data_IF_328165309266
#
_entry.id   IF_328165309266
#
_cell.length_a   1.000
_cell.length_b   1.000
_cell.length_c   1.000
_cell.angle_alpha   90.00
_cell.angle_beta   90.00
_cell.angle_gamma   90.00
#
_symmetry.space_group_name_H-M   'P 1'
#
loop_
_entity.id
_entity.type
_entity.pdbx_description
1 polymer ?
#
# COMPACT_ATOMS: atom_id res chain seq x y z
N UNK A 1 10.25 56.36 10.02
CA UNK A 1 9.56 54.81 10.80
C UNK A 1 9.78 54.15 9.62
N UNK A 2 10.39 53.26 9.58
CA UNK A 2 10.69 51.96 8.29
C UNK A 2 8.73 51.21 8.92
N UNK A 3 7.92 51.21 7.42
CA UNK A 3 7.98 50.10 6.34
C UNK A 3 8.37 49.20 6.45
N UNK A 4 7.67 48.00 6.00
CA UNK A 4 6.72 47.33 5.03
C UNK A 4 5.92 46.70 6.19
N UNK A 5 4.52 45.98 5.36
CA UNK A 5 3.37 46.08 3.95
C UNK A 5 3.25 44.38 4.19
N UNK A 6 1.78 44.49 4.39
CA UNK A 6 1.22 42.65 4.56
C UNK A 6 0.54 42.93 2.61
N UNK A 7 1.43 41.81 1.81
CA UNK A 7 0.87 41.93 0.78
C UNK A 7 0.19 40.40 0.79
N UNK A 8 -1.04 40.79 0.87
CA UNK A 8 -1.67 39.83 0.11
C UNK A 8 -1.45 39.12 -0.79
N UNK A 9 -0.71 38.29 -1.08
CA UNK A 9 -0.17 37.27 -2.34
C UNK A 9 -2.03 36.51 -2.78
N UNK A 10 -2.14 37.51 -3.92
CA UNK A 10 -3.12 36.70 -4.81
C UNK A 10 -2.25 35.72 -5.36
N UNK A 11 -2.66 34.82 -5.00
CA UNK A 11 -2.54 33.67 -6.61
C UNK A 11 -3.54 33.87 -7.76
N UNK A 12 -3.12 33.80 -9.02
CA UNK A 12 -4.12 34.21 -10.10
C UNK A 12 -4.88 32.73 -10.48
N UNK A 13 -5.91 32.37 -10.30
CA UNK A 13 -6.57 31.32 -11.27
C UNK A 13 -7.63 32.66 -12.44
N UNK A 14 -6.59 31.91 -13.32
CA UNK A 14 -6.69 32.40 -14.89
C UNK A 14 -8.11 32.17 -15.38
N UNK A 15 -8.82 33.02 -15.14
CA UNK A 15 -10.52 33.20 -15.81
C UNK A 15 -10.71 33.66 -17.54
N UNK A 16 -9.69 32.97 -18.11
CA UNK A 16 -9.49 32.93 -19.29
C UNK A 16 -9.54 31.79 -20.09
N UNK A 17 -10.87 31.06 -19.96
CA UNK A 17 -10.97 30.12 -21.24
C UNK A 17 -12.23 29.50 -21.21
N UNK A 18 -13.64 30.22 -21.37
CA UNK A 18 -14.32 30.06 -21.99
C UNK A 18 -14.91 31.02 -22.70
N UNK A 19 -15.96 31.37 -23.96
CA UNK A 19 -15.93 32.24 -24.50
C UNK A 19 -15.23 33.17 -25.47
N UNK A 20 -14.75 32.56 -26.63
CA UNK A 20 -14.37 33.06 -28.10
C UNK A 20 -15.08 33.95 -28.38
N UNK A 21 -15.56 35.32 -28.32
CA UNK A 21 -15.95 36.21 -29.55
C UNK A 21 -14.95 37.17 -29.84
N UNK A 22 -14.69 37.29 -31.18
CA UNK A 22 -14.08 38.61 -31.54
C UNK A 22 -15.26 39.61 -31.81
N UNK A 23 -14.16 40.85 -31.33
CA UNK A 23 -14.97 41.99 -32.41
C UNK A 23 -14.43 43.18 -31.40
N UNK A 24 -13.41 43.56 -32.38
CA UNK A 24 -12.34 45.05 -31.56
C UNK A 24 -12.99 45.98 -31.76
N UNK A 25 -13.08 47.23 -31.24
CA UNK A 25 -12.39 48.48 -31.59
C UNK A 25 -12.46 49.35 -30.42
N UNK A 26 -10.99 50.24 -30.45
CA UNK A 26 -10.10 51.16 -29.80
C UNK A 26 -11.40 52.07 -28.76
N UNK A 27 -9.97 52.23 -27.80
CA UNK A 27 -9.13 53.59 -27.49
C UNK A 27 -10.75 54.37 -26.71
N UNK A 28 -10.30 54.68 -25.17
CA UNK A 28 -9.72 56.13 -24.90
C UNK A 28 -9.01 56.22 -23.66
N UNK A 29 -8.54 57.55 -23.13
CA UNK A 29 -7.95 57.92 -22.14
C UNK A 29 -8.26 58.13 -20.76
N UNK A 30 -7.59 58.02 -19.93
CA UNK A 30 -7.71 58.39 -18.54
C UNK A 30 -8.49 59.99 -18.47
N UNK A 31 -9.56 59.84 -17.48
CA UNK A 31 -9.64 61.45 -16.46
C UNK A 31 -10.23 61.27 -15.24
N UNK A 32 -9.57 61.63 -14.34
CA UNK A 32 -9.48 62.17 -12.72
C UNK A 32 -10.54 63.72 -12.42
N UNK A 33 -11.02 63.03 -11.54
CA UNK A 33 -11.47 64.38 -10.61
C UNK A 33 -12.47 65.26 -10.89
N UNK A 34 -13.57 65.13 -9.65
CA UNK A 34 -14.27 66.37 -8.73
C UNK A 34 -14.84 66.81 -8.52
N UNK A 35 -15.63 66.92 -7.34
CA UNK A 35 -16.87 67.14 -6.56
C UNK A 35 -17.47 68.34 -7.84
N UNK A 36 -19.05 68.24 -7.30
CA UNK A 36 -20.29 69.04 -6.47
C UNK A 36 -21.41 68.52 -6.55
N UNK A 37 -22.13 67.99 -5.67
CA UNK A 37 -23.35 69.00 -4.62
C UNK A 37 -24.38 68.06 -5.70
N UNK A 38 -25.06 66.98 -4.40
CA UNK A 38 -26.32 66.78 -3.78
C UNK A 38 -27.63 65.83 -4.95
N UNK A 39 -28.49 65.65 -4.33
CA UNK A 39 -28.96 64.06 -4.77
C UNK A 39 -29.91 63.78 -5.55
N UNK A 40 -30.17 62.99 -6.65
CA UNK A 40 -31.08 62.10 -7.15
C UNK A 40 -30.64 60.83 -7.63
N UNK A 41 -30.99 60.02 -7.04
CA UNK A 41 -31.02 57.97 -7.48
C UNK A 41 -31.02 57.49 -6.44
N UNK A 42 -32.76 58.00 -5.91
CA UNK A 42 -33.53 56.45 -5.46
C UNK A 42 -34.37 55.83 -6.89
N UNK A 43 -33.97 55.44 -7.84
CA UNK A 43 -34.54 54.49 -8.77
C UNK A 43 -33.53 53.62 -9.86
N UNK A 44 -33.04 52.92 -9.13
CA UNK A 44 -32.12 51.91 -10.19
C UNK A 44 -31.82 50.57 -9.63
N UNK A 45 -33.17 50.11 -8.67
CA UNK A 45 -32.71 48.68 -8.13
C UNK A 45 -34.24 48.12 -7.77
N UNK A 46 -35.00 48.70 -8.57
CA UNK A 46 -36.58 48.20 -8.71
C UNK A 46 -36.30 47.88 -10.70
N UNK A 47 -35.59 47.22 -10.72
CA UNK A 47 -35.73 45.96 -12.08
C UNK A 47 -35.19 44.48 -12.34
N UNK A 48 -34.49 43.83 -11.07
CA UNK A 48 -34.59 42.70 -11.59
C UNK A 48 -35.22 41.54 -10.25
N UNK A 49 -36.44 42.19 -9.84
CA UNK A 49 -37.05 41.32 -8.87
C UNK A 49 -38.33 41.04 -9.70
N UNK A 50 -38.64 41.58 -10.92
CA UNK A 50 -39.63 41.55 -11.65
C UNK A 50 -39.28 40.37 -12.65
N UNK A 51 -38.49 39.39 -12.97
CA UNK A 51 -39.57 38.57 -13.72
C UNK A 51 -39.78 37.25 -12.98
N UNK A 52 -40.53 37.35 -11.91
CA UNK A 52 -41.13 36.00 -11.13
C UNK A 52 -41.95 36.76 -10.58
N UNK A 53 -43.26 37.34 -11.46
CA UNK A 53 -44.42 37.27 -10.26
C UNK A 53 -45.63 38.23 -11.51
N UNK A 54 -46.18 38.12 -12.52
CA UNK A 54 -47.15 38.10 -13.14
C UNK A 54 -47.58 36.87 -13.99
N UNK A 55 -48.41 35.56 -13.33
CA UNK A 55 -48.85 34.33 -14.08
C UNK A 55 -49.36 33.73 -12.50
N UNK A 56 -49.95 34.26 -11.26
CA UNK A 56 -50.41 33.66 -10.74
C UNK A 56 -51.68 34.42 -9.92
N UNK A 57 -52.81 34.38 -10.88
CA UNK A 57 -53.80 34.28 -10.51
C UNK A 57 -55.07 33.07 -11.32
N UNK A 58 -55.34 32.30 -10.72
CA UNK A 58 -56.39 31.13 -10.97
C UNK A 58 -55.88 29.84 -10.72
N UNK A 59 -54.83 29.51 -9.65
CA UNK A 59 -54.69 27.99 -9.09
C UNK A 59 -55.57 28.04 -7.62
N UNK A 60 -56.57 27.39 -7.02
CA UNK A 60 -56.57 27.11 -5.79
C UNK A 60 -55.21 25.98 -5.22
N UNK A 61 -54.49 26.67 -4.33
CA UNK A 61 -53.68 25.62 -3.96
C UNK A 61 -54.89 24.60 -2.71
N UNK A 62 -54.53 22.90 -3.18
CA UNK A 62 -55.23 22.39 -1.85
C UNK A 62 -53.74 22.29 -0.96
N UNK A 63 -54.48 22.48 -0.16
CA UNK A 63 -53.53 22.36 1.27
C UNK A 63 -53.41 20.84 1.52
N UNK A 64 -52.17 20.57 2.05
CA UNK A 64 -51.26 19.00 1.98
C UNK A 64 -50.87 18.00 0.62
N UNK A 65 -49.34 18.79 1.23
CA UNK A 65 -48.55 17.92 0.80
C UNK A 65 -47.36 17.77 1.93
N UNK A 66 -48.26 16.09 2.33
CA UNK A 66 -47.41 15.61 3.43
C UNK A 66 -46.43 14.60 2.90
N UNK A 67 -45.37 14.68 3.25
CA UNK A 67 -43.95 13.82 2.88
C UNK A 67 -44.24 12.56 2.36
N UNK A 68 -44.06 11.52 1.56
CA UNK A 68 -44.55 10.31 1.79
C UNK A 68 -44.07 9.73 2.92
N UNK A 69 -45.12 8.76 3.63
CA UNK A 69 -44.89 7.74 4.20
C UNK A 69 -43.36 7.65 4.23
N UNK A 70 -42.49 7.71 5.46
CA UNK A 70 -41.45 7.13 5.37
C UNK A 70 -41.65 5.60 5.17
N UNK A 71 -40.94 4.61 4.84
CA UNK A 71 -40.37 3.07 4.24
C UNK A 71 -40.83 2.41 5.84
N UNK A 72 -41.64 1.68 5.69
CA UNK A 72 -41.84 1.24 6.79
C UNK A 72 -40.48 0.07 7.36
N UNK A 73 -39.69 0.43 8.26
CA UNK A 73 -38.28 -0.51 8.44
C UNK A 73 -39.04 -2.27 8.03
N UNK A 74 -37.90 -2.79 7.87
CA UNK A 74 -37.95 -3.82 8.11
C UNK A 74 -38.59 -4.79 8.66
N UNK A 75 -39.08 -5.77 8.66
CA UNK A 75 -39.97 -6.78 9.81
C UNK A 75 -38.34 -7.34 10.32
N UNK A 76 -38.24 -7.03 11.58
CA UNK A 76 -37.18 -7.78 12.72
C UNK A 76 -36.72 -9.02 12.12
N UNK A 77 -36.14 -9.72 11.93
CA UNK A 77 -35.68 -11.04 11.85
C UNK A 77 -36.15 -11.47 13.10
N UNK A 78 -36.74 -12.82 13.06
CA UNK A 78 -37.60 -13.69 13.62
C UNK A 78 -36.40 -14.41 14.65
N UNK A 79 -36.24 -14.08 15.94
CA UNK A 79 -35.58 -14.57 17.01
C UNK A 79 -35.20 -16.16 16.63
N UNK A 80 -34.17 -16.29 17.09
CA UNK A 80 -33.44 -17.61 17.36
C UNK A 80 -34.79 -18.50 17.61
N UNK A 81 -34.70 -19.94 17.47
CA UNK A 81 -34.95 -20.78 17.78
C UNK A 81 -34.95 -21.36 19.37
N UNK A 82 -35.64 -21.03 20.34
CA UNK A 82 -35.10 -20.97 21.98
C UNK A 82 -34.18 -22.69 22.16
N UNK A 83 -32.80 -22.24 22.66
CA UNK A 83 -32.24 -23.84 23.00
C UNK A 83 -33.19 -25.60 23.59
N UNK A 84 -33.25 -26.51 22.90
CA UNK A 84 -33.85 -27.57 23.70
C UNK A 84 -33.13 -27.19 25.01
N UNK A 85 -34.20 -27.75 26.03
CA UNK A 85 -34.11 -27.56 27.44
C UNK A 85 -32.79 -28.89 27.56
N UNK A 86 -31.54 -28.16 28.61
CA UNK A 86 -30.81 -28.82 29.06
C UNK A 86 -31.80 -30.49 29.63
N UNK A 87 -30.88 -31.69 29.05
CA UNK A 87 -31.15 -33.07 30.06
C UNK A 87 -30.75 -32.94 30.77
N UNK A 88 -31.08 -33.45 32.12
CA UNK A 88 -30.19 -33.74 33.66
C UNK A 88 -29.40 -35.00 33.19
N UNK A 89 -28.08 -34.64 33.94
CA UNK A 89 -27.11 -36.03 33.72
C UNK A 89 -27.65 -37.10 33.71
N UNK A 90 -27.92 -38.05 33.00
CA UNK A 90 -27.89 -39.12 32.54
C UNK A 90 -27.08 -40.50 33.58
N UNK A 91 -27.99 -40.89 34.97
CA UNK A 91 -27.30 -41.93 35.44
C UNK A 91 -26.72 -43.11 34.70
N UNK A 92 -25.68 -43.61 35.15
CA UNK A 92 -25.39 -44.94 34.70
C UNK A 92 -25.62 -46.17 34.11
N UNK A 93 -25.82 -46.03 32.90
CA UNK A 93 -26.72 -47.34 32.15
C UNK A 93 -26.83 -48.82 32.30
N UNK A 94 -28.35 -48.96 33.05
CA UNK A 94 -28.41 -50.80 33.13
C UNK A 94 -28.80 -51.40 31.64
N UNK A 95 -28.98 -52.79 31.70
CA UNK A 95 -29.16 -53.21 30.34
C UNK A 95 -30.33 -52.72 29.56
N UNK A 96 -30.23 -53.24 28.94
CA UNK A 96 -31.30 -52.33 27.63
C UNK A 96 -32.76 -53.08 27.84
N UNK A 97 -34.05 -52.73 28.12
CA UNK A 97 -35.44 -52.65 28.22
C UNK A 97 -35.73 -52.24 26.77
N UNK A 98 -36.45 -53.31 25.99
CA UNK A 98 -36.94 -53.23 24.86
C UNK A 98 -37.82 -51.78 24.61
N UNK A 99 -37.51 -51.02 23.74
CA UNK A 99 -38.51 -49.56 23.58
C UNK A 99 -39.96 -49.55 22.82
N UNK A 100 -40.46 -48.87 24.02
CA UNK A 100 -41.89 -48.44 23.38
C UNK A 100 -41.91 -47.24 22.35
N UNK A 101 -42.72 -47.13 21.54
CA UNK A 101 -43.25 -46.62 20.48
C UNK A 101 -43.32 -45.42 20.77
N UNK A 102 -42.45 -44.28 20.42
CA UNK A 102 -42.87 -42.71 20.60
C UNK A 102 -44.02 -42.43 20.04
N UNK A 103 -44.95 -41.61 20.43
CA UNK A 103 -45.94 -40.83 19.95
C UNK A 103 -45.43 -40.10 18.58
N UNK A 104 -46.86 -40.35 17.68
CA UNK A 104 -46.24 -39.42 16.45
C UNK A 104 -46.47 -37.83 16.77
N UNK A 105 -45.29 -36.89 15.85
CA UNK A 105 -45.55 -35.68 16.04
C UNK A 105 -46.78 -35.10 15.78
N UNK A 106 -47.40 -33.76 16.26
CA UNK A 106 -48.37 -33.04 16.23
C UNK A 106 -48.51 -32.45 14.43
N UNK A 107 -49.67 -32.13 13.88
CA UNK A 107 -49.39 -32.07 12.51
C UNK A 107 -48.81 -30.49 12.61
N UNK A 108 -47.71 -29.77 11.62
CA UNK A 108 -47.58 -28.77 11.46
C UNK A 108 -48.86 -27.81 11.11
N UNK A 109 -48.73 -26.29 11.71
CA UNK A 109 -49.72 -25.41 11.37
C UNK A 109 -49.85 -24.85 9.95
N UNK A 110 -51.05 -24.42 9.39
CA UNK A 110 -51.34 -23.88 8.21
C UNK A 110 -50.19 -22.57 8.06
N UNK A 111 -49.57 -22.50 6.83
CA UNK A 111 -49.24 -21.44 6.08
C UNK A 111 -50.54 -20.77 5.99
N UNK A 112 -50.51 -18.94 6.00
CA UNK A 112 -51.18 -18.25 5.48
C UNK A 112 -51.31 -17.78 4.03
N UNK A 113 -52.25 -17.43 3.39
CA UNK A 113 -52.64 -17.10 2.28
C UNK A 113 -52.02 -16.29 1.87
N UNK A 114 -51.43 -16.14 0.64
CA UNK A 114 -50.52 -15.36 -0.07
C UNK A 114 -51.68 -14.26 -0.56
N UNK A 115 -51.10 -12.67 -0.06
CA UNK A 115 -52.31 -11.82 -0.91
C UNK A 115 -52.36 -11.45 -1.96
N UNK A 116 -53.57 -10.98 -2.67
CA UNK A 116 -53.29 -11.09 -4.02
C UNK A 116 -52.27 -9.97 -4.55
N UNK A 117 -52.25 -10.12 -5.77
CA UNK A 117 -51.60 -9.41 -6.81
C UNK A 117 -52.40 -7.70 -7.15
N UNK A 118 -51.31 -7.17 -6.73
CA UNK A 118 -52.68 -5.44 -7.61
C UNK A 118 -53.19 -5.45 -8.88
N UNK A 119 -53.67 -4.77 -9.44
CA UNK A 119 -54.37 -4.60 -10.59
C UNK A 119 -53.22 -3.31 -11.53
N UNK A 120 -52.65 -3.91 -12.70
CA UNK A 120 -52.00 -2.81 -13.21
C UNK A 120 -52.69 -1.22 -13.88
N UNK A 121 -51.82 -0.23 -13.41
CA UNK A 121 -52.72 0.92 -13.76
C UNK A 121 -53.37 0.97 -15.46
N UNK A 122 -54.07 2.43 -15.64
CA UNK A 122 -54.54 2.56 -16.60
C UNK A 122 -53.77 3.17 -17.65
N UNK A 123 -53.61 2.71 -18.70
CA UNK A 123 -52.29 2.71 -20.38
C UNK A 123 -53.00 4.61 -20.35
N UNK A 124 -51.67 5.58 -20.06
CA UNK A 124 -52.01 6.87 -20.38
C UNK A 124 -52.44 7.50 -21.90
N UNK A 125 -52.66 8.97 -22.46
CA UNK A 125 -53.25 8.50 -24.10
C UNK A 125 -51.90 8.98 -24.62
N UNK A 126 -52.29 8.32 -25.54
CA UNK A 126 -51.09 8.55 -26.73
C UNK A 126 -51.84 10.27 -27.08
N UNK A 127 -50.48 10.84 -27.73
CA UNK A 127 -50.08 12.14 -28.08
C UNK A 127 -49.85 12.61 -29.62
N UNK A 128 -50.91 13.33 -30.39
CA UNK A 128 -50.96 13.79 -31.30
C UNK A 128 -49.88 15.22 -31.49
N UNK A 129 -48.66 14.96 -32.73
CA UNK A 129 -47.49 15.95 -33.15
C UNK A 129 -47.81 17.09 -33.73
N UNK A 130 -46.97 18.00 -33.54
CA UNK A 130 -46.66 18.52 -34.50
C UNK A 130 -45.41 19.73 -33.94
N UNK A 131 -44.14 20.21 -33.85
CA UNK A 131 -43.35 21.18 -33.46
C UNK A 131 -43.30 21.24 -31.76
N UNK A 132 -42.19 20.62 -31.11
CA UNK A 132 -40.96 20.99 -30.67
C UNK A 132 -39.88 20.09 -30.25
N UNK A 133 -38.92 19.68 -31.18
CA UNK A 133 -37.89 18.40 -30.96
C UNK A 133 -37.04 18.53 -30.16
N UNK A 134 -37.21 19.54 -28.92
CA UNK A 134 -36.67 19.53 -27.65
C UNK A 134 -36.83 18.96 -26.25
N UNK A 135 -38.75 19.16 -26.11
CA UNK A 135 -39.84 18.66 -25.33
C UNK A 135 -39.62 17.27 -25.19
N UNK A 136 -39.38 16.45 -25.86
CA UNK A 136 -38.88 15.12 -26.16
C UNK A 136 -37.45 14.14 -25.53
N UNK A 137 -36.53 15.38 -25.34
CA UNK A 137 -34.89 14.86 -25.01
C UNK A 137 -35.08 15.13 -23.56
N UNK A 138 -34.96 14.36 -22.99
CA UNK A 138 -34.33 14.07 -21.12
C UNK A 138 -33.17 13.70 -21.15
N UNK A 139 -32.26 14.37 -20.38
CA UNK A 139 -31.12 13.64 -20.28
C UNK A 139 -31.24 12.12 -19.81
N UNK A 140 -30.27 11.18 -19.70
CA UNK A 140 -30.53 9.98 -19.26
C UNK A 140 -30.17 10.05 -17.22
N UNK A 141 -30.77 9.14 -16.55
CA UNK A 141 -31.25 8.97 -15.00
C UNK A 141 -29.59 8.91 -14.74
N UNK A 142 -29.71 10.03 -13.66
CA UNK A 142 -28.41 10.79 -12.87
C UNK A 142 -27.50 12.11 -13.78
N UNK A 143 -27.95 12.18 -15.29
CA UNK A 143 -27.30 13.17 -15.93
C UNK A 143 -28.71 15.04 -15.57
N UNK A 144 -28.36 16.08 -15.73
CA UNK A 144 -28.31 17.49 -15.76
C UNK A 144 -28.44 18.04 -17.16
N UNK A 145 -29.13 18.75 -18.01
CA UNK A 145 -28.79 19.84 -18.59
C UNK A 145 -28.17 20.64 -18.28
N UNK A 146 -26.96 20.96 -19.05
CA UNK A 146 -25.91 22.22 -18.74
C UNK A 146 -25.79 23.15 -20.11
N UNK A 147 -26.93 22.54 -20.84
CA UNK A 147 -26.81 23.91 -23.06
C UNK A 147 -27.39 22.78 -23.51
N UNK A 148 -27.66 23.58 -24.70
CA UNK A 148 -27.95 22.70 -26.18
C UNK A 148 -27.13 23.21 -27.28
N UNK A 149 -26.63 22.23 -27.75
CA UNK A 149 -25.38 22.30 -29.07
C UNK A 149 -25.86 21.70 -30.46
N UNK A 150 -26.02 22.32 -31.44
CA UNK A 150 -26.68 21.09 -32.67
C UNK A 150 -28.06 20.73 -32.13
N UNK A 151 -29.03 21.52 -31.52
CA UNK A 151 -30.14 20.70 -31.47
C UNK A 151 -30.24 19.42 -30.73
N UNK A 152 -29.10 19.19 -29.61
CA UNK A 152 -29.57 17.96 -29.13
C UNK A 152 -28.96 18.59 -27.49
N UNK A 153 -29.81 17.94 -25.71
CA UNK A 153 -29.13 18.35 -24.69
C UNK A 153 -27.73 17.99 -24.61
N UNK A 154 -27.25 18.69 -24.25
CA UNK A 154 -25.73 18.65 -23.54
C UNK A 154 -25.80 18.22 -22.01
N UNK A 155 -25.59 16.98 -21.60
CA UNK A 155 -25.85 16.28 -20.32
C UNK A 155 -24.73 15.94 -19.59
N UNK A 156 -24.45 16.93 -18.59
CA UNK A 156 -23.30 16.17 -17.78
C UNK A 156 -23.84 15.26 -16.35
N UNK A 157 -23.31 14.44 -16.00
CA UNK A 157 -23.67 13.55 -14.66
C UNK A 157 -23.56 14.52 -13.73
N UNK A 158 -24.43 14.36 -13.06
CA UNK A 158 -24.32 15.09 -11.62
C UNK A 158 -23.41 14.80 -11.27
N UNK A 159 -22.59 16.09 -10.56
CA UNK A 159 -21.65 15.66 -9.73
C UNK A 159 -22.38 15.15 -8.05
N UNK A 160 -21.96 13.80 -7.87
CA UNK A 160 -22.73 13.42 -6.50
C UNK A 160 -23.34 14.45 -5.87
N UNK A 161 -24.37 14.26 -5.17
CA UNK A 161 -24.66 15.08 -4.09
C UNK A 161 -23.67 14.38 -2.57
N UNK A 162 -22.69 15.22 -2.25
CA UNK A 162 -22.22 14.87 -1.67
C UNK A 162 -22.57 14.27 -0.44
N UNK A 163 -22.03 12.65 0.94
CA UNK A 163 -22.38 11.87 1.40
C UNK A 163 -21.94 12.99 3.23
N UNK A 164 -22.85 12.99 3.71
CA UNK A 164 -22.09 13.82 4.47
C UNK A 164 -22.54 12.49 6.36
N UNK A 165 -21.89 12.21 7.17
CA UNK A 165 -22.19 10.77 7.84
C UNK A 165 -21.60 11.90 9.30
N UNK A 166 -22.92 11.26 10.47
CA UNK A 166 -23.08 11.67 11.74
C UNK A 166 -21.66 11.99 12.75
N UNK A 167 -21.72 13.08 13.14
CA UNK A 167 -20.43 12.75 13.72
C UNK A 167 -20.67 13.58 15.21
N UNK A 168 -21.45 12.37 16.01
CA UNK A 168 -22.23 12.82 16.95
C UNK A 168 -21.25 13.03 18.23
N UNK A 169 -19.99 12.19 18.36
CA UNK A 169 -18.90 12.75 19.80
C UNK A 169 -17.46 13.88 19.28
N UNK A 170 -18.14 14.03 18.03
CA UNK A 170 -17.00 15.79 17.60
C UNK A 170 -15.33 15.30 17.19
N UNK A 171 -15.17 14.52 17.30
CA UNK A 171 -13.56 13.78 16.97
C UNK A 171 -13.34 14.11 15.53
N UNK A 172 -13.91 14.32 14.54
CA UNK A 172 -13.77 14.67 13.37
C UNK A 172 -14.15 13.25 11.98
N UNK A 173 -14.63 12.26 12.02
CA UNK A 173 -14.83 10.95 11.65
C UNK A 173 -16.40 11.04 12.35
N UNK A 174 -16.68 10.12 10.91
CA UNK A 174 -18.68 9.65 11.21
C UNK A 174 -19.00 8.69 11.01
N UNK A 175 -20.06 8.31 11.68
CA UNK A 175 -21.12 6.97 11.12
C UNK A 175 -21.11 6.61 10.02
N UNK A 176 -20.77 5.49 9.36
CA UNK A 176 -21.27 4.88 8.02
C UNK A 176 -22.36 4.27 7.89
N UNK A 177 -22.76 4.10 9.00
CA UNK A 177 -24.09 3.65 8.95
C UNK A 177 -25.74 5.03 9.35
N UNK A 178 -25.30 6.04 9.61
CA UNK A 178 -26.00 7.52 9.68
C UNK A 178 -25.29 8.33 8.91
N UNK A 179 -26.17 8.30 7.64
CA UNK A 179 -25.77 9.81 6.67
C UNK A 179 -26.74 10.32 5.71
N UNK A 180 -26.70 11.35 5.47
CA UNK A 180 -27.14 12.85 4.25
C UNK A 180 -26.42 13.33 3.45
N UNK A 181 -27.52 12.70 2.43
CA UNK A 181 -26.80 13.48 0.92
C UNK A 181 -27.49 15.27 1.24
N UNK A 182 -26.34 15.52 0.86
CA UNK A 182 -26.07 17.08 1.29
C UNK A 182 -25.34 18.14 0.38
N UNK A 183 -25.80 19.02 -0.19
CA UNK A 183 -24.92 20.09 -0.87
C UNK A 183 -23.90 21.11 -0.36
N UNK A 184 -24.53 21.08 0.83
CA UNK A 184 -23.38 21.60 2.44
C UNK A 184 -23.30 20.73 3.29
N UNK A 185 -21.96 20.79 4.09
CA UNK A 185 -22.80 19.93 5.39
C UNK A 185 -23.23 20.91 6.04
N UNK A 186 -23.96 19.51 6.52
CA UNK A 186 -25.00 19.75 7.76
C UNK A 186 -23.97 19.99 8.63
N UNK A 187 -24.72 20.81 10.00
CA UNK A 187 -24.46 20.54 11.03
C UNK A 187 -24.32 19.54 11.84
N UNK A 188 -23.06 18.94 12.60
CA UNK A 188 -23.06 17.77 13.43
C UNK A 188 -22.79 16.45 12.35
N UNK A 189 -22.23 16.53 11.32
CA UNK A 189 -21.84 15.83 10.48
C UNK A 189 -20.92 16.07 9.43
N UNK A 190 -19.73 15.06 9.05
CA UNK A 190 -18.35 14.99 8.49
C UNK A 190 -18.49 14.30 7.41
N UNK A 191 -17.57 14.46 6.48
CA UNK A 191 -17.35 13.70 4.73
C UNK A 191 -16.81 12.58 5.18
N UNK A 192 -15.85 12.48 6.33
CA UNK A 192 -15.29 10.91 6.38
C UNK A 192 -16.12 10.38 7.57
N UNK A 193 -16.58 8.70 7.25
CA UNK A 193 -17.13 7.75 7.15
C UNK A 193 -16.21 6.74 7.84
N UNK A 194 -15.00 6.86 8.46
CA UNK A 194 -14.59 5.90 8.79
C UNK A 194 -14.56 5.90 10.73
N UNK A 195 -15.22 6.46 11.43
CA UNK A 195 -15.84 6.11 12.50
C UNK A 195 -16.59 4.40 12.94
N UNK A 196 -15.66 4.10 13.79
CA UNK A 196 -16.38 2.86 14.28
C UNK A 196 -17.31 3.20 15.39
N UNK A 197 -17.04 3.71 16.65
CA UNK A 197 -17.98 4.06 17.41
C UNK A 197 -18.37 5.37 17.31
N UNK A 198 -19.13 6.30 16.63
CA UNK A 198 -19.32 8.03 16.68
C UNK A 198 -19.87 8.24 18.17
N UNK A 199 -19.53 7.35 19.07
CA UNK A 199 -20.13 7.31 20.63
C UNK A 199 -19.15 8.04 21.54
N UNK A 200 -18.17 7.66 20.95
CA UNK A 200 -17.30 8.07 22.03
C UNK A 200 -15.75 8.27 20.69
N UNK A 201 -15.31 9.97 20.97
CA UNK A 201 -14.52 10.55 20.40
C UNK A 201 -12.61 10.03 20.56
N UNK A 202 -12.60 8.71 21.65
CA UNK A 202 -11.46 8.11 21.27
C UNK A 202 -11.21 7.15 20.72
N UNK A 203 -12.11 6.59 19.89
CA UNK A 203 -12.18 5.14 19.23
C UNK A 203 -12.88 5.98 17.78
N UNK A 204 -12.02 6.01 17.16
CA UNK A 204 -11.43 6.68 15.30
C UNK A 204 -10.56 6.25 14.75
N UNK A 205 -9.69 6.68 13.48
CA UNK A 205 -8.89 6.35 12.33
C UNK A 205 -7.52 6.87 13.19
N UNK A 206 -7.37 7.67 13.88
CA UNK A 206 -6.70 8.37 14.33
C UNK A 206 -6.22 8.27 15.90
N UNK A 207 -6.89 7.52 16.43
CA UNK A 207 -6.76 6.70 17.79
C UNK A 207 -5.41 5.93 18.11
N UNK A 208 -4.60 5.62 18.93
CA UNK A 208 -3.99 4.95 19.43
C UNK A 208 -4.68 3.68 19.82
N UNK A 209 -4.27 2.25 18.71
CA UNK A 209 -5.13 1.09 19.40
C UNK A 209 -4.02 0.34 20.65
N UNK A 210 -4.55 0.26 21.79
CA UNK A 210 -3.79 -0.14 23.15
C UNK A 210 -3.93 -1.64 22.62
N UNK A 211 -2.61 -2.48 23.12
CA UNK A 211 -3.12 -4.01 22.74
C UNK A 211 -3.66 -4.84 23.93
N UNK A 212 -4.24 -5.40 23.35
CA UNK A 212 -4.95 -6.60 24.24
C UNK A 212 -6.30 -6.15 25.15
N UNK A 213 -6.80 -4.91 24.80
CA UNK A 213 -7.75 -4.88 25.70
C UNK A 213 -9.02 -4.91 24.56
N UNK A 214 -9.25 -5.59 23.63
CA UNK A 214 -10.26 -6.35 23.06
C UNK A 214 -11.75 -5.03 21.77
N UNK A 215 -10.51 -4.14 21.87
CA UNK A 215 -11.55 -2.99 21.41
C UNK A 215 -10.37 -2.57 20.26
N UNK A 216 -10.57 -2.57 19.38
CA UNK A 216 -10.56 -1.19 18.27
C UNK A 216 -10.69 -0.22 17.93
N UNK A 217 -9.80 0.80 18.34
CA UNK A 217 -9.62 1.87 18.99
C UNK A 217 -9.70 2.74 17.83
N UNK A 218 -8.47 2.31 16.60
CA UNK A 218 -7.86 2.52 15.46
C UNK A 218 -9.11 2.40 13.84
N UNK A 219 -10.02 1.74 14.34
CA UNK A 219 -10.88 1.48 13.48
C UNK A 219 -10.45 0.72 11.81
N UNK A 220 -9.46 0.28 12.34
CA UNK A 220 -8.55 -0.82 11.02
C UNK A 220 -9.25 -1.92 10.73
N UNK A 221 -10.20 -2.48 11.66
CA UNK A 221 -10.83 -3.89 11.53
C UNK A 221 -10.29 -4.90 12.63
N UNK A 222 -8.97 -4.57 12.99
CA UNK A 222 -7.39 -5.39 14.15
C UNK A 222 -7.77 -5.20 15.11
N UNK A 223 -8.39 -5.42 16.39
CA UNK A 223 -7.59 -5.52 17.88
C UNK A 223 -6.18 -5.99 17.48
N UNK A 224 -5.24 -5.01 18.19
CA UNK A 224 -3.81 -4.97 18.18
C UNK A 224 -3.87 -5.86 19.64
N UNK A 225 -3.13 -7.15 18.94
CA UNK A 225 -3.16 -8.32 20.20
C UNK A 225 -1.74 -7.90 21.26
N UNK A 226 -2.19 -8.75 22.58
CA UNK A 226 -1.33 -7.95 23.44
C UNK A 226 0.07 -8.91 23.14
N UNK A 227 1.33 -8.08 23.29
CA UNK A 227 2.25 -9.16 23.12
C UNK A 227 2.51 -10.22 24.17
N UNK A 228 3.41 -11.26 23.65
CA UNK A 228 3.81 -12.58 24.58
C UNK A 228 4.88 -12.08 25.09
N UNK A 229 4.95 -12.45 26.85
CA UNK A 229 6.07 -12.19 27.78
C UNK A 229 6.49 -13.91 28.13
N UNK A 230 7.72 -13.74 28.42
CA UNK A 230 7.87 -15.02 28.95
C UNK A 230 8.84 -15.14 30.56
N UNK A 231 8.31 -15.39 31.12
CA UNK A 231 8.83 -16.20 32.80
C UNK A 231 10.48 -16.16 32.43
N UNK A 232 11.36 -14.85 33.64
CA UNK A 232 12.65 -14.94 33.30
C UNK A 232 12.90 -15.09 34.57
N UNK A 233 13.04 -16.71 35.64
CA UNK A 233 12.72 -17.00 36.97
C UNK A 233 14.60 -16.75 36.82
N UNK A 234 15.47 -16.59 36.72
CA UNK A 234 16.86 -16.20 36.85
C UNK A 234 17.77 -15.03 36.48
N UNK A 235 16.81 -14.21 35.81
CA UNK A 235 17.23 -12.96 35.60
C UNK A 235 18.03 -12.62 34.39
N UNK A 236 18.78 -13.46 33.83
CA UNK A 236 19.52 -13.35 32.70
C UNK A 236 19.00 -12.76 31.58
N UNK A 237 17.96 -12.52 31.13
CA UNK A 237 17.59 -11.78 30.44
C UNK A 237 16.63 -12.49 28.66
N UNK A 238 16.44 -13.82 29.13
CA UNK A 238 15.85 -14.99 28.35
C UNK A 238 15.07 -15.51 28.84
N UNK A 239 14.00 -16.28 28.58
CA UNK A 239 12.61 -16.83 29.13
C UNK A 239 12.28 -17.84 28.91
N UNK A 240 11.59 -18.42 29.54
CA UNK A 240 10.91 -20.44 29.27
C UNK A 240 10.05 -19.99 28.29
N UNK A 241 10.21 -20.37 27.28
CA UNK A 241 9.17 -20.65 26.20
C UNK A 241 7.61 -21.41 26.10
N UNK A 242 7.60 -22.16 27.68
CA UNK A 242 6.96 -23.22 28.08
C UNK A 242 6.14 -22.10 29.00
N UNK A 243 6.43 -21.38 29.45
CA UNK A 243 5.75 -20.11 30.60
C UNK A 243 6.02 -19.00 30.19
N UNK A 244 4.51 -18.57 29.29
CA UNK A 244 4.36 -17.55 28.92
C UNK A 244 2.96 -16.32 29.34
N UNK A 245 2.71 -15.14 29.14
CA UNK A 245 1.62 -14.32 29.61
C UNK A 245 1.64 -13.11 28.68
N UNK A 246 -0.09 -13.48 27.59
CA UNK A 246 -0.07 -12.18 27.08
C UNK A 246 -0.33 -10.72 27.95
N UNK A 247 -0.12 -9.79 27.65
CA UNK A 247 0.10 -8.35 28.37
C UNK A 247 0.86 -7.09 27.92
N UNK A 248 -0.20 -5.82 27.78
CA UNK A 248 0.35 -4.63 27.22
C UNK A 248 1.31 -4.27 27.56
N UNK A 249 1.65 -4.36 28.74
CA UNK A 249 2.95 -3.90 29.21
C UNK A 249 3.79 -5.04 29.83
N UNK A 250 4.95 -5.16 29.58
CA UNK A 250 6.06 -6.15 30.41
C UNK A 250 5.75 -6.53 32.00
N UNK A 251 5.25 -7.45 32.68
CA UNK A 251 5.05 -7.80 33.62
C UNK A 251 6.67 -7.75 34.61
N UNK A 252 6.99 -8.06 35.88
CA UNK A 252 7.95 -8.13 36.56
C UNK A 252 8.46 -9.46 36.28
N UNK A 253 9.73 -9.83 36.24
CA UNK A 253 10.36 -11.09 36.39
C UNK A 253 10.48 -12.05 34.72
N UNK A 254 9.83 -11.46 33.68
CA UNK A 254 8.77 -11.54 32.49
C UNK A 254 10.07 -10.82 31.76
N UNK A 255 10.05 -11.23 30.24
CA UNK A 255 10.98 -10.78 29.16
C UNK A 255 10.34 -11.46 28.06
N UNK A 256 10.87 -10.16 27.19
CA UNK A 256 10.38 -10.79 25.51
C UNK A 256 11.06 -11.78 24.94
N UNK A 257 11.72 -12.21 25.11
CA UNK A 257 12.75 -13.38 24.40
C UNK A 257 11.91 -14.53 25.20
N UNK A 258 12.54 -15.97 24.19
CA UNK A 258 12.00 -16.43 24.80
C UNK A 258 13.01 -18.01 24.67
N UNK A 259 13.95 -18.07 24.34
CA UNK A 259 15.03 -18.65 23.72
C UNK A 259 15.62 -19.17 24.98
N UNK A 260 15.10 -19.20 26.07
CA UNK A 260 15.82 -20.13 27.05
C UNK A 260 15.24 -21.57 27.34
N UNK A 261 16.03 -22.52 27.39
CA UNK A 261 16.21 -23.45 27.56
C UNK A 261 16.12 -24.34 28.70
N UNK A 262 16.62 -23.76 29.93
CA UNK A 262 16.43 -23.72 31.55
C UNK A 262 16.59 -22.27 31.84
N UNK A 263 15.58 -22.18 31.81
CA UNK A 263 15.21 -20.47 33.09
C UNK A 263 15.25 -20.49 34.95
N UNK A 264 16.32 -21.98 35.10
CA UNK A 264 15.79 -21.76 36.43
C UNK A 264 17.92 -21.72 36.73
N UNK A 265 18.84 -21.83 34.96
CA UNK A 265 19.83 -21.50 36.11
C UNK A 265 20.39 -20.71 34.60
N UNK A 266 20.82 -19.37 34.84
CA UNK A 266 21.08 -18.37 34.14
C UNK A 266 22.42 -18.46 33.46
N UNK A 267 23.33 -19.34 33.16
CA UNK A 267 24.21 -19.90 32.46
C UNK A 267 23.99 -21.07 31.83
N UNK A 268 22.88 -21.10 31.19
CA UNK A 268 21.93 -22.33 30.13
C UNK A 268 21.23 -21.07 29.26
N UNK A 269 22.09 -20.12 28.26
CA UNK A 269 20.86 -19.61 27.44
C UNK A 269 21.66 -19.34 26.00
N UNK A 270 20.73 -18.59 25.07
CA UNK A 270 21.56 -18.55 24.14
C UNK A 270 22.98 -17.46 23.43
N UNK A 271 23.43 -17.07 24.21
CA UNK A 271 24.84 -16.31 24.77
C UNK A 271 25.96 -17.50 25.19
N UNK A 272 25.06 -18.42 25.90
CA UNK A 272 26.24 -19.23 26.52
C UNK A 272 26.95 -20.06 25.46
N UNK A 273 27.64 -20.83 26.04
CA UNK A 273 29.09 -21.32 25.39
C UNK A 273 29.19 -22.39 25.41
N UNK A 274 28.55 -23.83 24.33
CA UNK A 274 28.82 -25.26 24.84
C UNK A 274 29.94 -25.33 25.75
N UNK A 275 30.02 -26.07 26.48
CA UNK A 275 31.33 -27.20 27.37
C UNK A 275 31.27 -28.83 26.81
N UNK A 276 32.39 -28.90 26.33
CA UNK A 276 32.79 -30.03 25.54
C UNK A 276 32.81 -31.47 26.58
N UNK A 277 31.58 -32.18 25.75
CA UNK A 277 30.87 -33.40 26.84
C UNK A 277 30.60 -33.52 27.90
N UNK A 278 29.68 -32.50 28.98
CA UNK A 278 28.91 -32.47 30.00
C UNK A 278 27.64 -33.06 29.29
N UNK A 279 27.23 -32.76 28.54
CA UNK A 279 25.59 -33.81 27.76
C UNK A 279 24.53 -32.68 28.02
N UNK A 280 25.12 -31.33 28.24
CA UNK A 280 24.47 -30.30 28.53
C UNK A 280 23.96 -28.92 27.00
N UNK A 281 23.15 -28.94 26.73
CA UNK A 281 22.68 -27.75 25.57
C UNK A 281 23.27 -26.71 26.56
N UNK A 282 24.40 -25.92 26.34
CA UNK A 282 23.96 -24.57 27.47
C UNK A 282 23.91 -23.32 26.38
N UNK A 283 23.96 -23.47 24.95
CA UNK A 283 23.60 -22.23 24.16
C UNK A 283 21.92 -22.66 23.45
N UNK A 284 21.23 -23.51 24.35
CA UNK A 284 20.33 -23.60 23.70
C UNK A 284 19.63 -23.92 22.22
N UNK A 285 21.21 -24.32 21.40
CA UNK A 285 20.62 -24.37 19.83
C UNK A 285 20.41 -25.87 19.16
N UNK A 286 20.34 -26.81 20.63
CA UNK A 286 19.74 -27.95 20.04
C UNK A 286 20.92 -28.84 20.18
N UNK A 287 21.74 -28.38 20.19
CA UNK A 287 23.35 -29.73 20.20
C UNK A 287 23.89 -29.51 21.38
N UNK A 288 24.83 -30.45 21.78
CA UNK A 288 25.61 -30.39 22.82
C UNK A 288 26.78 -30.47 22.06
N UNK A 289 27.76 -29.53 21.27
CA UNK A 289 28.62 -29.47 20.90
C UNK A 289 29.39 -27.67 20.48
N UNK A 290 30.50 -27.93 21.24
CA UNK A 290 31.46 -26.90 20.98
C UNK A 290 31.87 -26.08 19.69
N UNK A 291 31.46 -24.66 19.56
CA UNK A 291 32.16 -24.53 18.41
C UNK A 291 33.38 -25.45 17.98
N UNK A 292 33.83 -25.45 16.09
CA UNK A 292 34.41 -26.17 15.83
C UNK A 292 35.66 -25.03 15.02
N UNK A 293 36.96 -25.12 15.54
CA UNK A 293 37.89 -24.20 15.40
C UNK A 293 39.16 -24.82 14.08
N UNK A 294 39.67 -24.01 13.33
CA UNK A 294 40.42 -24.21 12.04
C UNK A 294 41.81 -23.70 12.43
N UNK A 295 42.88 -24.72 12.17
CA UNK A 295 43.94 -24.37 12.39
C UNK A 295 44.71 -22.96 11.01
N UNK A 296 45.46 -22.27 11.59
CA UNK A 296 45.39 -20.76 10.89
C UNK A 296 46.93 -20.52 11.27
N UNK A 297 47.65 -21.45 10.23
CA UNK A 297 49.21 -21.03 10.75
C UNK A 297 50.27 -20.46 10.01
N UNK A 298 49.31 -19.32 8.68
CA UNK A 298 50.02 -18.66 8.52
C UNK A 298 49.80 -17.15 9.23
N UNK A 299 48.51 -16.97 9.73
CA UNK A 299 48.22 -16.23 10.78
C UNK A 299 47.17 -14.77 9.90
N UNK A 300 46.61 -15.15 9.04
CA UNK A 300 45.87 -14.40 8.05
C UNK A 300 44.38 -14.05 8.33
N UNK A 301 44.09 -15.08 9.08
CA UNK A 301 42.29 -15.18 9.57
C UNK A 301 41.50 -16.10 9.51
N UNK A 302 41.95 -16.74 7.71
CA UNK A 302 40.85 -17.79 7.48
C UNK A 302 42.36 -19.03 7.94
N UNK A 303 40.93 -20.10 8.38
CA UNK A 303 41.89 -21.31 8.44
C UNK A 303 41.42 -22.34 7.53
N UNK A 304 42.05 -23.53 7.93
CA UNK A 304 42.26 -24.97 7.19
C UNK A 304 41.10 -25.40 7.42
N UNK A 305 40.09 -26.09 6.15
CA UNK A 305 38.66 -26.88 6.76
C UNK A 305 39.43 -28.22 6.56
N UNK A 306 40.75 -28.36 6.40
CA UNK A 306 41.19 -30.35 6.54
C UNK A 306 41.81 -30.21 8.08
N UNK A 307 41.79 -28.90 8.72
CA UNK A 307 42.83 -29.05 10.55
C UNK A 307 41.95 -28.30 11.20
N UNK A 308 40.72 -29.35 11.49
CA UNK A 308 40.08 -28.72 12.86
C UNK A 308 39.68 -29.31 14.07
N UNK A 309 39.57 -28.73 15.15
CA UNK A 309 39.47 -28.91 16.69
C UNK A 309 38.36 -28.45 17.07
N UNK A 310 37.71 -29.02 17.98
CA UNK A 310 36.29 -28.85 18.97
C UNK A 310 36.67 -28.08 20.03
N UNK A 311 36.55 -26.39 20.54
CA UNK A 311 36.51 -26.24 21.58
C UNK A 311 35.22 -25.33 22.04
N UNK A 312 34.87 -25.13 23.50
CA UNK A 312 34.65 -24.00 23.83
C UNK A 312 35.35 -22.91 23.84
N UNK A 313 36.99 -22.29 24.14
CA UNK A 313 37.26 -21.37 23.65
C UNK A 313 38.05 -21.52 22.08
N UNK A 314 38.27 -20.64 21.61
CA UNK A 314 39.43 -19.93 20.38
C UNK A 314 41.06 -20.66 20.87
N UNK A 315 41.25 -21.84 20.58
CA UNK A 315 42.90 -22.39 20.62
C UNK A 315 42.95 -20.96 20.02
N UNK A 316 44.86 -21.11 20.67
CA UNK A 316 45.81 -20.39 20.04
C UNK A 316 46.28 -21.09 18.72
N UNK A 317 46.52 -20.30 17.41
CA UNK A 317 46.31 -20.82 16.22
C UNK A 317 45.55 -21.21 15.44
N UNK A 318 44.12 -20.74 15.88
CA UNK A 318 43.02 -21.70 15.23
C UNK A 318 42.42 -19.84 15.35
N UNK A 319 41.30 -20.61 13.98
CA UNK A 319 40.36 -19.41 13.91
C UNK A 319 38.65 -19.94 13.46
N UNK A 320 37.32 -19.04 13.28
CA UNK A 320 36.29 -19.80 13.04
C UNK A 320 36.13 -19.72 11.97
N UNK A 321 36.79 -19.59 10.88
CA UNK A 321 37.03 -19.04 9.80
C UNK A 321 37.47 -20.29 8.70
N UNK A 322 36.85 -21.07 7.95
CA UNK A 322 37.44 -22.51 7.68
C UNK A 322 38.10 -22.32 5.65
N UNK A 323 37.68 -21.35 5.48
CA UNK A 323 37.57 -20.81 3.69
C UNK A 323 39.22 -20.65 3.28
N UNK A 324 40.01 -20.99 4.14
CA UNK A 324 41.46 -21.36 3.67
C UNK A 324 41.80 -22.28 2.86
N UNK A 325 42.22 -22.02 1.28
CA UNK A 325 42.72 -23.27 0.41
C UNK A 325 44.02 -23.56 0.50
N UNK A 326 45.02 -22.71 1.35
CA UNK A 326 46.54 -22.97 1.79
C UNK A 326 46.63 -21.98 3.10
N UNK A 327 46.97 -22.71 4.09
CA UNK A 327 46.59 -22.33 5.38
C UNK A 327 48.20 -21.88 6.01
N UNK A 328 49.62 -22.51 4.64
CA UNK A 328 50.63 -21.90 4.98
C UNK A 328 50.77 -20.84 4.37
N UNK A 329 50.38 -20.18 3.48
CA UNK A 329 50.59 -18.94 2.68
C UNK A 329 49.40 -18.08 2.63
N UNK A 330 49.51 -17.40 3.75
CA UNK A 330 48.52 -16.04 3.83
C UNK A 330 48.18 -14.92 3.25
N UNK A 331 48.62 -15.04 1.61
CA UNK A 331 48.36 -14.28 0.26
C UNK A 331 47.15 -15.26 -0.30
N UNK A 332 47.32 -16.58 -0.16
CA UNK A 332 45.84 -17.07 -0.80
C UNK A 332 44.90 -17.56 0.40
N UNK A 333 43.74 -16.94 0.19
CA UNK A 333 42.96 -16.93 0.98
C UNK A 333 41.70 -16.37 0.49
N UNK A 334 40.51 -15.69 1.14
CA UNK A 334 39.26 -15.16 0.14
C UNK A 334 39.05 -14.07 0.02
N UNK A 335 40.06 -13.32 0.72
CA UNK A 335 40.13 -11.89 0.44
C UNK A 335 41.09 -11.57 -0.57
N UNK A 336 42.22 -12.62 -1.31
CA UNK A 336 42.97 -12.45 -1.89
C UNK A 336 42.31 -11.77 -3.48
N UNK A 337 43.17 -11.74 -4.33
CA UNK A 337 42.86 -11.17 -5.81
C UNK A 337 43.59 -12.58 -6.79
N UNK A 338 42.54 -13.03 -7.39
CA UNK A 338 43.45 -13.92 -8.36
C UNK A 338 44.60 -13.05 -9.24
N UNK A 339 45.70 -13.87 -9.73
CA UNK A 339 46.52 -14.02 -10.69
C UNK A 339 45.85 -14.73 -11.99
N UNK A 340 45.36 -13.78 -13.09
CA UNK A 340 44.76 -15.29 -14.13
C UNK A 340 45.46 -15.79 -14.94
N UNK A 341 45.50 -17.12 -14.83
CA UNK A 341 46.10 -17.98 -15.61
C UNK A 341 47.53 -18.30 -15.34
N UNK A 342 47.71 -18.14 -13.38
CA UNK A 342 49.14 -19.05 -13.18
C UNK A 342 48.82 -20.03 -12.63
N UNK A 343 47.64 -20.79 -12.35
CA UNK A 343 47.36 -21.98 -12.39
C UNK A 343 46.82 -22.49 -10.30
N UNK A 344 47.26 -20.98 -9.95
CA UNK A 344 46.70 -20.88 -8.13
C UNK A 344 45.79 -20.26 -8.15
N UNK A 345 44.69 -20.63 -6.73
CA UNK A 345 43.45 -20.30 -6.83
C UNK A 345 43.65 -19.50 -5.63
N UNK A 346 43.74 -18.11 -6.10
CA UNK A 346 44.10 -17.33 -4.70
C UNK A 346 43.15 -16.91 -3.65
N UNK A 347 42.13 -16.54 -4.22
CA UNK A 347 40.50 -15.78 -3.42
C UNK A 347 39.85 -17.23 -3.14
N UNK A 348 40.29 -18.75 -3.27
CA UNK A 348 39.56 -19.65 -2.47
C UNK A 348 37.93 -20.16 -3.45
N UNK A 349 37.73 -19.35 -4.47
CA UNK A 349 36.42 -19.57 -5.03
C UNK A 349 36.26 -20.91 -5.81
N UNK A 350 37.65 -21.53 -6.14
CA UNK A 350 37.63 -22.68 -6.92
C UNK A 350 38.01 -22.35 -8.58
N UNK A 351 37.95 -21.06 -8.67
CA UNK A 351 38.67 -20.57 -10.35
C UNK A 351 39.81 -20.29 -10.29
N UNK A 352 40.53 -20.85 -11.38
CA UNK A 352 41.78 -19.50 -11.86
C UNK A 352 41.04 -18.99 -13.01
N UNK A 353 40.95 -17.37 -13.07
CA UNK A 353 40.59 -16.81 -13.87
C UNK A 353 41.37 -16.72 -15.79
N UNK A 354 40.55 -17.25 -16.53
CA UNK A 354 41.28 -16.90 -17.61
C UNK A 354 42.39 -16.27 -18.11
N UNK A 355 43.54 -16.11 -18.38
CA UNK A 355 44.34 -14.82 -19.33
C UNK A 355 43.83 -14.09 -19.47
N UNK A 356 43.21 -13.11 -19.58
CA UNK A 356 42.72 -11.88 -20.50
C UNK A 356 43.24 -11.77 -21.86
N UNK A 357 42.00 -11.64 -22.84
CA UNK A 357 42.48 -11.33 -24.23
C UNK A 357 42.39 -10.14 -25.03
N UNK A 358 43.34 -9.58 -24.94
CA UNK A 358 43.66 -8.13 -26.07
C UNK A 358 43.58 -8.03 -27.50
N UNK A 359 42.85 -7.07 -28.20
CA UNK A 359 43.06 -6.90 -29.39
C UNK A 359 43.41 -5.53 -29.85
N UNK A 360 44.51 -5.81 -31.04
CA UNK A 360 45.40 -4.73 -31.59
C UNK A 360 44.33 -3.48 -32.16
N UNK A 361 45.04 -2.14 -31.83
CA UNK A 361 44.23 -0.91 -31.96
C UNK A 361 44.96 -0.35 -32.52
N UNK A 362 45.06 -0.52 -33.71
CA UNK A 362 46.32 0.02 -34.68
C UNK A 362 45.54 1.68 -34.66
N UNK A 363 44.65 1.87 -35.05
CA UNK A 363 43.70 3.19 -35.61
C UNK A 363 43.79 4.32 -34.18
N UNK A 364 43.50 3.57 -32.61
CA UNK A 364 43.55 4.67 -31.83
C UNK A 364 41.93 4.92 -31.20
N UNK A 365 41.17 3.96 -32.02
CA UNK A 365 39.51 4.25 -31.72
C UNK A 365 38.59 4.17 -30.54
N UNK A 366 39.93 3.13 -30.40
CA UNK A 366 39.66 2.28 -29.11
C UNK A 366 38.63 0.92 -28.89
N UNK A 367 38.41 0.78 -30.18
CA UNK A 367 38.17 -0.93 -30.58
C UNK A 367 38.99 -1.23 -31.14
N UNK A 368 39.12 -3.51 -31.12
CA UNK A 368 40.35 -3.71 -31.81
C UNK A 368 39.80 -4.82 -32.53
N UNK A 369 40.79 -5.12 -33.41
CA UNK A 369 40.76 -6.18 -34.44
C UNK A 369 40.81 -7.28 -34.11
N UNK A 370 39.51 -8.34 -34.24
CA UNK A 370 39.59 -9.55 -34.10
C UNK A 370 40.01 -10.31 -34.28
N UNK A 371 40.74 -10.04 -35.16
CA UNK A 371 41.74 -11.24 -36.10
C UNK A 371 43.08 -11.31 -35.30
N UNK A 372 43.54 -9.89 -34.81
CA UNK A 372 44.84 -10.05 -33.93
C UNK A 372 44.65 -9.49 -32.76
N UNK A 373 45.01 -11.03 -32.12
CA UNK A 373 44.65 -10.79 -30.56
C UNK A 373 46.08 -11.15 -29.42
N UNK A 374 46.00 -10.90 -28.61
CA UNK A 374 47.38 -11.85 -27.69
C UNK A 374 46.73 -11.89 -26.18
N UNK A 375 47.00 -12.91 -25.54
CA UNK A 375 46.39 -13.00 -24.25
C UNK A 375 47.91 -12.89 -23.24
N UNK A 376 47.34 -11.45 -22.40
CA UNK A 376 48.46 -11.08 -20.95
C UNK A 376 47.44 -10.31 -20.10
N UNK A 377 47.95 -10.45 -18.94
CA UNK A 377 47.29 -10.16 -17.80
C UNK A 377 47.46 -8.97 -17.61
N UNK A 378 48.37 -8.25 -18.52
CA UNK A 378 48.31 -6.57 -18.14
C UNK A 378 48.04 -6.27 -19.76
N UNK A 379 47.04 -5.09 -20.07
CA UNK A 379 47.02 -4.91 -21.16
C UNK A 379 47.96 -4.23 -21.90
N UNK A 380 48.39 -4.56 -22.85
CA UNK A 380 49.61 -4.08 -23.89
C UNK A 380 49.79 -3.27 -24.45
N UNK A 381 50.47 -2.23 -25.06
CA UNK A 381 50.46 -0.91 -25.41
C UNK A 381 49.78 -1.33 -26.91
N UNK A 382 49.24 -0.04 -27.43
CA UNK A 382 48.21 -0.63 -28.88
C UNK A 382 47.40 -1.64 -29.05
N UNK A 383 46.83 -1.96 -27.48
CA UNK A 383 46.03 -3.17 -27.84
C UNK A 383 45.00 -2.76 -26.58
N UNK A 384 43.02 -2.91 -26.93
CA UNK A 384 41.59 -3.07 -26.01
C UNK A 384 41.75 -4.01 -25.96
N UNK A 385 40.36 -4.15 -25.08
CA UNK A 385 39.71 -5.49 -24.45
C UNK A 385 38.37 -5.65 -25.67
N UNK A 386 38.00 -4.51 -26.15
CA UNK A 386 36.96 -4.17 -27.13
C UNK A 386 37.63 -5.38 -28.32
N UNK A 387 36.87 -6.03 -28.90
CA UNK A 387 37.31 -6.70 -30.19
C UNK A 387 35.78 -6.63 -31.38
N UNK A 388 34.94 -5.31 -31.35
CA UNK A 388 34.37 -5.07 -32.12
C UNK A 388 34.65 -4.22 -33.18
N UNK A 389 36.14 -4.21 -33.62
CA UNK A 389 36.44 -3.22 -34.61
C UNK A 389 36.30 -3.65 -35.97
N UNK A 390 35.44 -3.92 -36.99
CA UNK A 390 35.68 -4.59 -38.16
C UNK A 390 36.66 -3.47 -39.45
N UNK A 391 37.43 -2.89 -39.35
CA UNK A 391 38.27 -1.77 -39.53
C UNK A 391 39.67 -1.18 -39.08
N UNK A 392 40.34 -2.58 -38.63
CA UNK A 392 41.35 -1.32 -37.75
C UNK A 392 42.68 -0.96 -38.16
N UNK A 393 42.06 -0.04 -39.48
CA UNK A 393 43.21 0.73 -40.26
C UNK A 393 42.49 1.97 -40.53
N UNK A 394 41.10 2.27 -39.83
CA UNK A 394 40.61 3.80 -40.08
C UNK A 394 39.35 3.71 -39.15
N UNK A 395 40.22 4.82 -38.42
CA UNK A 395 39.55 5.78 -37.04
C UNK A 395 38.11 5.68 -36.98
N UNK A 396 37.27 5.84 -38.41
CA UNK A 396 36.00 6.09 -38.20
C UNK A 396 35.29 5.09 -38.88
N UNK A 397 35.39 3.59 -38.66
CA UNK A 397 34.64 2.61 -38.89
C UNK A 397 35.00 1.90 -37.82
N UNK A 398 34.26 1.74 -36.76
CA UNK A 398 33.83 1.24 -35.78
C UNK A 398 32.35 1.39 -35.09
N UNK A 399 32.31 0.62 -33.90
CA UNK A 399 30.98 0.66 -33.30
C UNK A 399 30.21 1.68 -33.12
N UNK A 400 29.22 1.90 -33.53
CA UNK A 400 28.10 2.73 -33.01
C UNK A 400 28.35 4.96 -33.71
N UNK A 401 29.09 4.22 -34.56
CA UNK A 401 29.61 5.39 -36.29
C UNK A 401 28.15 5.22 -36.62
N UNK A 402 27.64 6.57 -37.37
CA UNK A 402 26.62 6.94 -37.86
C UNK A 402 26.75 6.08 -39.14
N UNK A 403 26.20 5.12 -40.10
CA UNK A 403 26.45 4.53 -41.24
C UNK A 403 25.37 4.91 -42.33
N UNK A 404 26.32 5.74 -43.71
CA UNK A 404 25.55 6.88 -44.42
C UNK A 404 24.57 5.21 -45.46
N UNK A 405 23.32 5.67 -46.12
CA UNK A 405 23.25 5.02 -46.68
C UNK A 405 23.86 4.61 -48.45
N UNK A 406 23.72 3.34 -48.60
CA UNK A 406 24.20 2.45 -49.94
C UNK A 406 25.65 3.16 -50.59
N UNK A 407 26.89 3.05 -49.80
CA UNK A 407 27.85 3.39 -49.83
C UNK A 407 28.81 1.91 -49.45
N UNK A 408 28.24 0.84 -49.32
CA UNK A 408 28.93 -0.26 -49.76
C UNK A 408 29.93 -0.86 -48.27
N UNK A 409 30.09 -0.08 -47.28
CA UNK A 409 31.03 0.18 -46.29
C UNK A 409 30.20 -0.06 -45.20
N UNK A 410 30.41 -1.36 -44.32
CA UNK A 410 29.60 -1.19 -42.94
C UNK A 410 30.35 -0.63 -42.14
N UNK A 411 30.28 0.65 -41.89
CA UNK A 411 31.29 1.78 -40.79
C UNK A 411 30.34 1.31 -39.30
N UNK A 412 29.12 0.94 -39.10
CA UNK A 412 28.96 0.61 -37.50
C UNK A 412 29.33 -0.50 -37.09
N UNK A 413 30.00 -1.51 -37.50
CA UNK A 413 30.20 -2.82 -37.60
C UNK A 413 29.11 -3.72 -37.19
N UNK A 414 28.43 -3.58 -37.86
CA UNK A 414 26.88 -3.99 -37.19
C UNK A 414 26.66 -5.32 -38.02
N UNK A 415 27.15 -4.96 -39.29
CA UNK A 415 27.36 -6.50 -40.42
C UNK A 415 26.32 -5.89 -41.21
N UNK A 416 25.73 -4.99 -41.51
CA UNK A 416 24.70 -4.23 -42.51
C UNK A 416 25.05 -3.21 -42.92
N UNK A 417 25.12 -2.91 -44.10
CA UNK A 417 24.91 -1.78 -45.29
C UNK A 417 23.80 -0.96 -45.05
N UNK A 418 23.94 0.08 -44.29
CA UNK A 418 22.18 1.35 -44.05
C UNK A 418 21.71 1.12 -45.73
#
# INVERSE_FOLDING_TARGET
MTVHGNQLKTLPYDLASVFGYSGGVAGMDAMKFLHLGRPLALLSFVAFVAVVTVACDGIRLPSELQGPPGLQGDVGAVGPAGEPGATSPQGSRGPQGSAGSGGSAGPAGRQGDTGAKGEQGPQGPEGSGTADDLADQRCPAGEFVTGITGGNLVCLPLPGIPTWYADTDRDGFGDPGISVASVTQPAGFVADATDCDDTNAGINPDALDPPGDAIDQDCDGIDLAAPTWYADTDGDGFGDPASSVASAIQPAEFVADNTDCDDTNGSINPNALDHPGDGIDQDCDGIDQPPTWYADTDGDGFGDPGISVTSATQPAEFVADNTDCDDTNGRINPNALDHPGDGIDQDCDGIDPPVPTWYADTDGDGFGDPAVSVASVTQPAGFVADNTDCNDREFGINPGVPDPPRDRIDRNCDGRDQ
#
